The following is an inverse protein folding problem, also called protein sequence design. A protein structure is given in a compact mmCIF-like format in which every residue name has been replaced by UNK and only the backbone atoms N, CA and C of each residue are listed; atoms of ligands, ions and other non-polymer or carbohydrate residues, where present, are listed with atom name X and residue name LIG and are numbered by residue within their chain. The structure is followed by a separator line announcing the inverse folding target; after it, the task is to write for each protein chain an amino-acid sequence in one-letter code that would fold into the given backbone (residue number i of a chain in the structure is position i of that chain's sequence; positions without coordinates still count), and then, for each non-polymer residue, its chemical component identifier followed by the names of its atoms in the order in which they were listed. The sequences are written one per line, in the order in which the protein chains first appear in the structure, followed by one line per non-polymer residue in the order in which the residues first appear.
data_IF_886987042428
#
_entry.id   IF_886987042428
#
_cell.length_a   1.000
_cell.length_b   1.000
_cell.length_c   1.000
_cell.angle_alpha   90.00
_cell.angle_beta   90.00
_cell.angle_gamma   90.00
#
_symmetry.space_group_name_H-M   'P 1'
#
loop_
_entity.id
_entity.type
_entity.pdbx_description
1 polymer ?
#
# COMPACT_ATOMS: atom_id res chain seq x y z
N UNK A 1 -19.03 3.09 3.34
CA UNK A 1 -19.23 2.48 2.21
C UNK A 1 -17.82 1.59 2.45
N UNK A 2 -17.44 0.36 1.86
CA UNK A 2 -16.33 -0.30 1.86
C UNK A 2 -15.30 0.24 0.88
N UNK A 3 -14.23 0.74 0.66
CA UNK A 3 -13.42 0.45 -0.16
C UNK A 3 -12.23 0.43 -0.59
N UNK A 4 -11.98 -0.38 -1.45
CA UNK A 4 -10.86 -1.50 -1.44
C UNK A 4 -9.59 -0.41 -2.65
N UNK A 5 -8.94 0.48 -1.81
CA UNK A 5 -7.43 0.61 -2.70
C UNK A 5 -6.80 -0.48 -3.05
N UNK A 6 -6.34 -0.47 -4.76
CA UNK A 6 -5.13 -1.65 -5.48
C UNK A 6 -4.09 -1.02 -5.88
N UNK A 7 -3.37 -1.38 -5.49
CA UNK A 7 -1.48 -1.35 -6.18
C UNK A 7 -0.64 -1.85 -6.71
N UNK A 8 0.43 -1.64 -7.31
CA UNK A 8 1.02 -2.28 -7.78
C UNK A 8 2.21 -2.82 -6.66
N UNK A 9 2.68 -1.55 -6.16
CA UNK A 9 3.65 -1.44 -5.00
C UNK A 9 2.93 -1.12 -4.01
N UNK A 10 3.19 -1.52 -2.81
CA UNK A 10 3.23 -0.70 -1.51
C UNK A 10 4.22 0.99 -1.75
N UNK A 11 2.82 2.39 -1.52
CA UNK A 11 3.80 3.03 -1.36
C UNK A 11 2.65 3.92 -2.46
N UNK A 12 2.24 3.07 -3.99
CA UNK A 12 1.89 3.66 -5.34
C UNK A 12 0.48 4.36 -4.76
N UNK A 13 -0.37 3.61 -3.78
CA UNK A 13 -1.71 4.14 -3.59
C UNK A 13 -1.66 5.60 -2.93
N UNK A 14 -0.81 5.73 -1.66
CA UNK A 14 -0.12 6.62 -1.34
C UNK A 14 0.42 7.71 -2.35
N UNK A 15 1.03 7.88 -3.19
CA UNK A 15 1.28 9.28 -4.39
C UNK A 15 0.64 9.29 -5.37
N UNK A 16 -0.70 8.23 -5.87
CA UNK A 16 -1.12 8.43 -6.79
C UNK A 16 -3.05 8.98 -6.29
N UNK A 17 -3.32 8.58 -5.08
CA UNK A 17 -4.35 8.83 -4.82
C UNK A 17 -4.78 9.06 -3.11
N UNK A 18 -3.47 9.61 -2.57
CA UNK A 18 -3.42 9.67 -0.81
C UNK A 18 -4.51 10.48 -0.20
N UNK A 19 -4.81 11.67 -1.37
CA UNK A 19 -6.03 12.46 -1.11
C UNK A 19 -7.29 12.35 -0.54
N UNK A 20 -7.73 11.51 -1.82
CA UNK A 20 -8.40 10.40 -2.14
C UNK A 20 -8.46 9.98 -1.31
N UNK A 21 -7.64 9.41 -0.41
CA UNK A 21 -7.87 7.89 0.75
C UNK A 21 -8.41 8.61 1.66
N UNK A 22 -7.11 9.72 2.30
CA UNK A 22 -7.36 10.70 3.32
C UNK A 22 -8.99 11.32 3.73
N UNK A 23 -9.96 11.91 2.33
CA UNK A 23 -11.72 12.44 1.84
C UNK A 23 -11.87 11.29 3.08
N UNK A 24 -11.88 9.76 2.25
CA UNK A 24 -13.11 8.97 2.42
C UNK A 24 -12.80 7.94 3.81
N UNK A 25 -11.50 8.56 4.36
CA UNK A 25 -11.57 8.77 6.24
C UNK A 25 -12.29 9.35 6.15
N UNK A 26 -11.99 10.91 6.31
CA UNK A 26 -13.01 11.14 7.29
C UNK A 26 -14.30 11.66 6.63
N UNK A 27 -15.02 10.61 5.53
CA UNK A 27 -15.98 10.42 5.86
C UNK A 27 -16.84 9.33 6.32
N UNK A 28 -16.10 8.47 7.50
CA UNK A 28 -16.45 7.47 8.08
C UNK A 28 -16.27 6.27 6.93
N UNK A 29 -15.95 6.11 5.49
CA UNK A 29 -15.94 4.74 5.28
C UNK A 29 -14.75 3.88 5.60
N UNK A 30 -15.12 2.43 5.37
CA UNK A 30 -14.00 1.37 6.00
C UNK A 30 -13.14 1.67 4.50
N UNK A 31 -11.69 1.24 4.95
CA UNK A 31 -11.06 1.47 3.57
C UNK A 31 -9.87 0.13 3.59
N UNK A 32 -9.75 -0.84 2.68
CA UNK A 32 -8.90 -1.89 2.91
C UNK A 32 -7.59 -1.32 1.77
N UNK A 33 -7.02 -2.37 1.99
CA UNK A 33 -6.02 -2.18 0.93
C UNK A 33 -5.38 -3.42 0.17
N UNK A 34 -5.15 -3.38 -1.04
CA UNK A 34 -4.70 -4.90 -1.92
C UNK A 34 -3.29 -4.41 -2.60
N UNK A 35 -2.23 -4.29 -1.88
CA UNK A 35 -0.61 -4.52 -3.21
C UNK A 35 -0.55 -5.52 -3.36
N UNK A 36 0.10 -5.30 -4.80
CA UNK A 36 0.11 -7.13 -5.69
C UNK A 36 1.70 -7.27 -5.39
N UNK A 37 2.41 -6.58 -4.92
CA UNK A 37 4.06 -6.88 -4.46
C UNK A 37 4.32 -6.81 -3.15
N UNK A 38 5.54 -7.48 -2.98
CA UNK A 38 6.40 -6.39 -2.02
C UNK A 38 7.74 -7.00 -1.71
N UNK A 39 8.53 -6.39 -1.38
CA UNK A 39 10.35 -6.90 -0.84
C UNK A 39 10.29 -7.98 0.14
N UNK A 40 10.41 -9.05 -0.56
CA UNK A 40 11.22 -10.21 0.21
C UNK A 40 12.10 -11.06 -0.45
N UNK A 41 12.72 -11.44 0.38
CA UNK A 41 14.39 -12.01 0.19
C UNK A 41 13.93 -13.65 -1.08
N UNK A 42 12.54 -14.16 -0.66
CA UNK A 42 12.40 -14.94 -2.00
C UNK A 42 12.21 -14.60 -3.33
N UNK A 43 11.92 -13.00 -3.45
CA UNK A 43 12.08 -12.34 -4.86
C UNK A 43 13.65 -12.32 -5.66
N UNK A 44 14.76 -12.68 -4.44
CA UNK A 44 15.81 -12.13 -5.05
C UNK A 44 16.61 -10.95 -4.53
N UNK A 45 15.40 -10.19 -3.41
CA UNK A 45 16.05 -9.22 -2.63
C UNK A 45 17.10 -9.03 -1.36
N UNK A 46 17.55 -8.46 -1.17
CA UNK A 46 19.26 -8.60 -0.28
C UNK A 46 18.31 -8.68 1.21
N UNK A 47 18.94 -9.37 2.25
CA UNK A 47 18.29 -9.06 3.42
C UNK A 47 18.76 -7.65 3.81
N UNK A 48 19.40 -6.91 3.98
CA UNK A 48 19.71 -5.63 4.53
C UNK A 48 18.78 -4.46 3.51
N UNK A 49 18.13 -5.15 2.46
CA UNK A 49 16.60 -4.08 1.52
C UNK A 49 15.62 -4.72 1.96
N UNK A 50 15.37 -5.94 2.18
CA UNK A 50 14.14 -6.61 3.04
C UNK A 50 13.82 -5.85 4.68
N UNK A 51 15.46 -5.94 5.27
CA UNK A 51 15.07 -5.27 6.56
C UNK A 51 14.96 -3.83 6.38
N UNK A 52 15.55 -3.18 5.62
CA UNK A 52 15.09 -1.37 5.61
C UNK A 52 13.82 -1.04 5.13
N UNK A 53 12.80 -1.72 4.55
CA UNK A 53 11.35 -2.15 4.49
C UNK A 53 10.44 -2.92 5.47
N UNK A 54 10.78 -3.03 6.48
CA UNK A 54 10.31 -3.68 7.39
C UNK A 54 9.94 -2.91 8.60
#
# INVERSE_FOLDING_TARGET
MNILFVSPHPDDETLGCGGTILKYKEEGHKIYWLNFTNVKQQYGFSREKVEKKK
#
